data_IF_454217340964
#
_entry.id   IF_454217340964
#
_cell.length_a   1.000
_cell.length_b   1.000
_cell.length_c   1.000
_cell.angle_alpha   90.00
_cell.angle_beta   90.00
_cell.angle_gamma   90.00
#
_symmetry.space_group_name_H-M   'P 1'
#
loop_
_entity.id
_entity.type
_entity.pdbx_description
1 polymer ?
#
# COMPACT_ATOMS: atom_id res chain seq x y z
N UNK A 1 17.06 -5.07 13.90
CA UNK A 1 17.46 -5.76 12.68
C UNK A 1 18.62 -4.79 12.43
N UNK A 2 19.69 -5.58 12.69
CA UNK A 2 20.99 -4.73 12.41
C UNK A 2 21.22 -3.96 10.82
N UNK A 3 21.35 -2.51 11.19
CA UNK A 3 20.71 -1.33 9.74
C UNK A 3 22.65 -1.32 9.31
N UNK A 4 23.09 -2.33 9.03
CA UNK A 4 24.86 -2.34 8.91
C UNK A 4 25.26 -1.84 7.44
N UNK A 5 24.26 -2.22 6.39
CA UNK A 5 23.97 -1.95 5.31
C UNK A 5 23.80 -0.34 5.09
N UNK A 6 22.81 -0.04 5.61
CA UNK A 6 22.58 1.30 5.31
C UNK A 6 23.70 2.30 5.43
N UNK A 7 24.45 2.20 6.07
CA UNK A 7 26.22 3.12 6.59
C UNK A 7 25.57 3.72 7.85
N UNK A 8 26.66 4.31 8.41
CA UNK A 8 26.49 4.68 9.67
C UNK A 8 25.39 6.15 9.43
N UNK A 9 24.85 6.32 10.42
CA UNK A 9 24.07 7.61 10.77
C UNK A 9 22.45 7.76 9.73
N UNK A 10 22.41 6.74 8.58
CA UNK A 10 21.50 7.17 8.06
C UNK A 10 20.03 6.79 8.94
N UNK A 11 18.87 7.87 8.96
CA UNK A 11 17.87 7.90 9.51
C UNK A 11 16.31 7.50 8.72
N UNK A 12 15.54 6.34 8.67
CA UNK A 12 14.54 6.16 8.23
C UNK A 12 13.16 7.24 8.63
N UNK A 13 12.83 7.94 7.36
CA UNK A 13 11.60 8.73 7.88
C UNK A 13 10.28 7.86 7.86
N UNK A 14 9.20 8.30 8.95
CA UNK A 14 7.70 7.17 8.58
C UNK A 14 7.06 8.13 7.35
N UNK A 15 6.53 6.91 6.61
CA UNK A 15 5.33 7.16 5.72
C UNK A 15 4.01 7.99 5.71
N UNK A 16 3.81 7.69 7.22
CA UNK A 16 2.49 8.38 7.60
C UNK A 16 2.61 8.69 8.83
N UNK A 17 1.91 9.88 9.78
CA UNK A 17 1.62 10.42 10.93
C UNK A 17 1.77 8.83 11.71
N UNK A 18 2.13 8.27 12.65
CA UNK A 18 2.15 7.04 13.65
C UNK A 18 2.91 7.16 14.77
N UNK A 19 1.93 6.89 15.96
CA UNK A 19 2.46 7.12 17.36
C UNK A 19 2.58 4.93 17.58
N UNK A 20 3.47 4.89 18.15
CA UNK A 20 3.66 3.31 18.21
C UNK A 20 3.47 2.84 20.01
N UNK A 21 2.92 4.44 20.65
CA UNK A 21 2.65 3.88 22.10
C UNK A 21 0.85 4.36 22.12
N UNK A 22 0.21 4.98 21.30
CA UNK A 22 -0.97 5.30 21.44
C UNK A 22 -1.47 4.91 20.34
N UNK A 23 -1.37 4.56 19.12
CA UNK A 23 -1.91 4.46 17.90
C UNK A 23 -1.94 2.81 17.42
N UNK A 24 -2.67 2.28 17.06
CA UNK A 24 -2.91 0.47 16.61
C UNK A 24 -3.16 0.02 14.82
N UNK A 25 -2.82 -0.44 14.32
CA UNK A 25 -2.60 -0.77 13.51
C UNK A 25 -3.59 -2.42 13.03
N UNK A 26 -4.31 -2.66 11.92
CA UNK A 26 -5.35 -3.61 11.60
C UNK A 26 -4.63 -4.48 10.73
N UNK A 27 -4.19 -5.75 10.33
CA UNK A 27 -4.04 -6.42 9.14
C UNK A 27 -4.89 -6.77 8.56
N UNK A 28 -4.70 -6.36 7.57
CA UNK A 28 -6.44 -6.56 6.66
C UNK A 28 -6.12 -8.13 5.75
N UNK A 29 -7.06 -9.11 5.74
CA UNK A 29 -6.66 -10.35 4.88
C UNK A 29 -7.85 -10.31 3.45
N UNK A 30 -6.83 -9.93 2.80
CA UNK A 30 -7.41 -9.99 1.01
C UNK A 30 -7.63 -11.35 0.60
N UNK A 31 -7.42 -12.12 0.88
CA UNK A 31 -7.04 -13.63 0.26
C UNK A 31 -8.66 -14.36 0.48
N UNK A 32 -8.89 -15.43 -0.11
CA UNK A 32 -9.95 -15.88 -0.33
C UNK A 32 -10.41 -16.62 0.85
N UNK A 33 -9.74 -16.71 2.00
CA UNK A 33 -10.01 -17.18 3.10
C UNK A 33 -10.90 -15.93 4.37
N UNK A 34 -10.86 -14.93 3.13
CA UNK A 34 -11.94 -13.80 4.19
C UNK A 34 -13.16 -13.81 3.41
N UNK A 35 -14.09 -14.50 4.34
CA UNK A 35 -15.43 -14.55 3.72
C UNK A 35 -16.25 -13.38 3.89
N UNK A 36 -15.98 -12.34 4.44
CA UNK A 36 -16.45 -11.14 4.91
C UNK A 36 -16.56 -10.28 3.28
N UNK A 37 -15.79 -10.29 2.63
CA UNK A 37 -15.07 -9.67 1.73
C UNK A 37 -16.00 -10.21 0.31
N UNK A 38 -17.17 -10.28 0.48
CA UNK A 38 -18.30 -10.78 -0.95
C UNK A 38 -17.71 -9.91 -2.19
N UNK A 39 -18.17 -10.33 -3.50
CA UNK A 39 -17.79 -9.96 -4.99
C UNK A 39 -18.43 -8.53 -4.55
N UNK A 40 -19.70 -7.95 -4.48
CA UNK A 40 -20.57 -6.80 -4.63
C UNK A 40 -20.10 -5.96 -3.69
N UNK A 41 -18.96 -6.48 -2.27
CA UNK A 41 -18.78 -5.31 -1.77
C UNK A 41 -17.27 -5.12 -2.16
N UNK A 42 -16.61 -5.90 -3.09
CA UNK A 42 -15.28 -5.82 -3.92
C UNK A 42 -14.81 -5.20 -5.35
N UNK A 43 -16.82 -5.15 -5.89
CA UNK A 43 -16.77 -4.80 -7.15
C UNK A 43 -17.41 -3.12 -7.05
N UNK A 44 -17.37 -2.72 -5.77
CA UNK A 44 -17.82 -1.47 -5.56
C UNK A 44 -17.28 -0.79 -4.49
N UNK A 45 -16.49 0.21 -5.31
CA UNK A 45 -15.92 1.33 -3.95
C UNK A 45 -15.95 1.97 -2.68
N UNK A 46 -17.41 2.53 -2.55
CA UNK A 46 -17.74 2.93 -1.85
C UNK A 46 -18.18 1.61 -0.45
N UNK A 47 -18.49 1.14 -0.72
CA UNK A 47 -18.61 -0.41 -0.38
C UNK A 47 -17.59 -1.11 0.61
N UNK A 48 -16.39 -1.04 -0.50
CA UNK A 48 -15.16 -1.44 -0.13
C UNK A 48 -14.50 -0.60 0.79
N UNK A 49 -14.50 0.95 0.45
CA UNK A 49 -14.36 1.93 1.59
C UNK A 49 -14.71 1.51 3.00
N UNK A 50 -16.35 2.10 2.44
CA UNK A 50 -17.19 1.66 4.11
C UNK A 50 -16.74 0.48 4.65
N UNK A 51 -16.95 -0.89 4.01
CA UNK A 51 -16.07 -2.37 4.82
C UNK A 51 -14.48 -1.93 5.59
N UNK A 52 -13.51 -1.18 4.68
CA UNK A 52 -12.25 -0.89 5.30
C UNK A 52 -12.75 0.22 6.45
N UNK A 53 -12.81 1.35 6.76
CA UNK A 53 -13.72 2.19 8.25
C UNK A 53 -14.03 1.59 8.85
N UNK A 54 -15.18 0.80 9.14
CA UNK A 54 -16.02 0.15 9.65
C UNK A 54 -14.92 -0.79 10.15
N UNK A 55 -14.64 -1.99 9.85
CA UNK A 55 -13.56 -2.55 10.08
C UNK A 55 -12.38 -1.63 11.01
N UNK A 56 -11.69 -0.63 10.81
CA UNK A 56 -10.64 -0.03 11.48
C UNK A 56 -11.86 0.84 12.50
N UNK A 57 -12.67 0.98 12.60
CA UNK A 57 -13.94 1.45 13.82
C UNK A 57 -13.56 0.76 14.82
N UNK A 58 -14.27 -0.74 14.46
CA UNK A 58 -14.73 -1.40 15.22
C UNK A 58 -12.91 -2.26 15.78
N UNK A 59 -12.06 -2.30 15.47
CA UNK A 59 -10.84 -2.65 16.00
C UNK A 59 -10.16 -1.34 16.12
N UNK A 60 -10.54 -0.11 16.34
CA UNK A 60 -10.28 0.99 17.54
C UNK A 60 -8.64 0.79 16.79
N UNK A 61 -8.07 0.78 15.38
CA UNK A 61 -6.77 1.17 14.39
C UNK A 61 -6.86 2.47 14.01
N UNK A 62 -5.77 2.86 13.59
CA UNK A 62 -5.48 4.39 12.84
C UNK A 62 -5.45 4.06 11.42
N UNK A 63 -4.89 2.74 11.13
CA UNK A 63 -4.27 2.39 10.16
C UNK A 63 -4.61 0.82 9.75
N UNK A 64 -5.39 0.52 8.81
CA UNK A 64 -4.75 -0.93 8.44
C UNK A 64 -3.58 -1.25 7.45
N UNK A 65 -3.47 -2.71 7.62
CA UNK A 65 -1.87 -2.50 6.78
C UNK A 65 -2.61 -4.12 5.77
N UNK A 66 -1.96 -3.49 4.62
CA UNK A 66 -1.74 -4.86 3.91
C UNK A 66 -0.33 -5.62 3.86
N UNK A 67 -0.35 -7.18 3.92
CA UNK A 67 1.19 -7.65 3.58
C UNK A 67 1.59 -7.42 2.18
N UNK A 68 3.27 -7.57 2.63
CA UNK A 68 3.93 -8.28 1.28
C UNK A 68 3.78 -9.19 0.83
N UNK A 69 4.09 -9.49 -0.54
CA UNK A 69 4.27 -10.86 -0.88
C UNK A 69 2.88 -11.42 -1.10
N UNK A 70 1.94 -11.19 -0.84
CA UNK A 70 0.67 -11.61 -0.77
C UNK A 70 -0.07 -11.93 -1.83
N UNK A 71 -0.22 -13.30 -2.12
CA UNK A 71 -1.23 -13.43 -2.70
C UNK A 71 -2.89 -13.52 -3.06
N UNK A 72 -3.12 -12.05 -3.87
CA UNK A 72 -4.30 -11.93 -3.47
C UNK A 72 -5.25 -11.68 -4.74
N UNK A 73 -6.04 -12.01 -4.59
CA UNK A 73 -7.54 -13.15 -4.97
C UNK A 73 -8.09 -11.78 -5.63
N UNK A 74 -7.81 -10.41 -4.97
CA UNK A 74 -8.91 -9.54 -5.74
C UNK A 74 -8.54 -8.59 -6.69
N UNK A 75 -7.36 -9.12 -7.03
CA UNK A 75 -6.88 -8.23 -8.16
C UNK A 75 -7.44 -8.79 -9.85
N UNK A 76 -7.36 -9.92 -9.61
CA UNK A 76 -8.08 -11.14 -10.74
C UNK A 76 -8.91 -10.42 -11.38
N UNK A 77 -9.25 -9.09 -11.34
CA UNK A 77 -10.68 -8.49 -11.57
C UNK A 77 -10.44 -7.38 -13.15
N UNK A 78 -9.01 -6.79 -12.68
CA UNK A 78 -9.00 -5.65 -13.53
C UNK A 78 -8.32 -6.38 -15.11
N UNK A 79 -9.05 -6.11 -15.94
CA UNK A 79 -8.53 -6.73 -17.19
C UNK A 79 -7.21 -5.89 -17.64
N UNK A 80 -6.79 -4.88 -16.54
CA UNK A 80 -5.14 -4.38 -17.12
C UNK A 80 -3.98 -5.45 -16.03
N UNK A 81 -4.86 -6.01 -15.24
CA UNK A 81 -3.54 -6.85 -14.41
C UNK A 81 -3.90 -8.73 -15.04
N UNK A 82 -5.25 -9.18 -15.55
CA UNK A 82 -5.81 -10.14 -16.43
C UNK A 82 -5.13 -10.62 -17.63
N UNK A 83 -3.89 -10.14 -17.89
CA UNK A 83 -3.14 -10.37 -19.17
C UNK A 83 -2.74 -12.00 -19.25
N UNK A 84 -3.37 -12.60 -21.03
CA UNK A 84 -3.19 -14.20 -20.93
C UNK A 84 -2.27 -15.14 -20.59
N UNK A 85 -0.92 -14.11 -20.37
CA UNK A 85 0.29 -14.33 -20.32
C UNK A 85 0.85 -14.73 -19.02
N UNK A 86 0.90 -13.53 -18.10
CA UNK A 86 1.15 -12.73 -17.26
C UNK A 86 0.36 -12.41 -15.58
N UNK A 87 -0.14 -13.68 -15.10
CA UNK A 87 -1.73 -12.21 -14.14
C UNK A 87 -0.66 -11.65 -13.07
N UNK A 88 -0.78 -10.49 -12.85
CA UNK A 88 0.09 -10.15 -11.80
C UNK A 88 -0.90 -9.93 -9.78
N UNK A 89 -0.98 -11.17 -10.08
CA UNK A 89 -1.50 -11.87 -8.58
C UNK A 89 -0.71 -11.54 -7.07
N UNK A 90 0.57 -11.24 -7.36
CA UNK A 90 1.63 -11.73 -6.58
C UNK A 90 1.84 -9.99 -6.06
N UNK A 91 1.41 -9.15 -4.84
CA UNK A 91 1.63 -7.88 -3.91
C UNK A 91 2.67 -8.16 -3.53
N UNK A 92 3.27 -7.26 -4.48
CA UNK A 92 5.07 -6.71 -3.92
C UNK A 92 5.05 -5.41 -3.66
N UNK A 93 4.03 -5.04 -3.28
CA UNK A 93 4.15 -2.94 -2.32
C UNK A 93 4.10 -3.81 -1.25
N UNK A 94 3.36 -2.37 -0.34
CA UNK A 94 2.84 -2.93 0.90
C UNK A 94 1.82 -1.49 0.97
N UNK A 95 0.52 -1.98 1.45
CA UNK A 95 -0.89 -0.67 1.50
C UNK A 95 -0.79 -0.35 3.08
N UNK A 96 -0.92 0.55 3.02
CA UNK A 96 -1.98 1.69 4.29
C UNK A 96 -2.64 2.25 4.24
N UNK A 97 -4.15 1.39 4.73
CA UNK A 97 -5.20 1.67 4.66
C UNK A 97 -5.49 2.41 5.16
N UNK A 98 -6.00 4.21 4.87
CA UNK A 98 -6.33 4.80 5.84
C UNK A 98 -7.67 6.55 5.84
N UNK A 99 -7.62 7.99 6.64
CA UNK A 99 -8.89 8.22 5.52
C UNK A 99 -8.22 9.02 4.65
N UNK A 100 -9.05 9.58 3.97
CA UNK A 100 -8.48 10.70 2.31
C UNK A 100 -8.29 11.73 2.92
N UNK A 101 -7.17 11.87 2.45
CA UNK A 101 -6.26 13.60 2.90
C UNK A 101 -5.23 13.02 3.81
N UNK A 102 -5.24 12.25 4.54
CA UNK A 102 -4.18 11.92 5.17
C UNK A 102 -2.70 12.15 4.34
N UNK A 103 -1.48 12.61 5.52
CA UNK A 103 -0.71 12.96 4.60
C UNK A 103 0.19 12.00 4.46
N UNK A 104 1.28 12.08 3.16
CA UNK A 104 2.55 10.99 2.97
C UNK A 104 3.42 11.33 2.59
N UNK A 105 4.64 11.21 3.36
CA UNK A 105 5.70 11.68 3.28
C UNK A 105 6.51 10.35 2.44
N UNK A 106 7.87 11.14 1.85
CA UNK A 106 8.74 10.53 1.71
C UNK A 106 9.67 9.62 2.87
N UNK A 107 10.54 8.84 3.14
CA UNK A 107 11.17 8.70 4.40
C UNK A 107 12.77 8.32 3.73
N UNK A 108 13.03 8.67 2.99
CA UNK A 108 13.82 9.19 3.09
C UNK A 108 14.42 10.20 2.12
N UNK A 109 15.64 10.69 1.80
CA UNK A 109 16.34 11.73 0.32
C UNK A 109 16.45 11.57 -0.91
N UNK A 110 15.66 11.62 -1.64
CA UNK A 110 15.25 11.58 -3.19
C UNK A 110 14.95 12.21 -4.50
N UNK A 111 15.01 11.68 -5.32
CA UNK A 111 14.78 12.27 -6.61
C UNK A 111 13.45 11.92 -7.25
N UNK A 112 12.38 12.93 -7.45
CA UNK A 112 11.39 12.59 -8.16
C UNK A 112 11.43 12.37 -9.44
N UNK A 113 11.83 10.82 -9.71
CA UNK A 113 11.85 10.38 -11.27
C UNK A 113 10.52 10.96 -12.32
N UNK A 114 9.12 10.60 -11.66
CA UNK A 114 8.26 10.59 -12.99
C UNK A 114 6.97 10.42 -11.74
N UNK A 115 5.84 11.65 -12.19
CA UNK A 115 4.51 11.39 -11.71
C UNK A 115 3.50 11.25 -12.72
N UNK A 116 2.71 10.71 -12.28
CA UNK A 116 1.28 10.64 -13.47
C UNK A 116 -0.10 10.50 -12.52
N UNK A 117 -1.08 10.81 -12.76
CA UNK A 117 -2.51 10.61 -12.51
C UNK A 117 -3.21 9.43 -13.65
N UNK A 118 -3.04 8.09 -13.13
CA UNK A 118 -3.48 6.86 -13.96
C UNK A 118 -4.88 6.76 -13.73
N UNK A 119 -5.77 7.64 -14.50
CA UNK A 119 -7.36 7.95 -14.23
C UNK A 119 -7.83 6.59 -15.05
N UNK A 120 -7.58 5.41 -14.51
CA UNK A 120 -8.31 4.37 -15.29
C UNK A 120 -8.98 3.63 -14.09
N UNK A 121 -10.49 3.02 -14.71
CA UNK A 121 -10.43 1.84 -13.03
C UNK A 121 -9.87 1.25 -12.95
N UNK A 122 -9.03 0.73 -11.95
CA UNK A 122 -8.68 -0.28 -11.04
C UNK A 122 -7.38 -0.17 -11.64
N UNK A 123 -7.07 0.91 -11.84
CA UNK A 123 -5.51 1.57 -11.74
C UNK A 123 -5.07 2.13 -10.47
N UNK A 124 -3.84 2.77 -10.64
CA UNK A 124 -2.81 3.16 -9.48
C UNK A 124 -2.97 4.35 -9.20
N UNK A 125 -4.13 5.11 -9.93
CA UNK A 125 -4.54 6.49 -9.63
C UNK A 125 -3.71 7.50 -9.91
N UNK A 126 -3.28 8.48 -8.76
CA UNK A 126 -2.36 9.36 -8.64
C UNK A 126 -0.90 8.65 -8.04
N UNK A 127 -0.38 8.46 -8.93
CA UNK A 127 1.44 7.73 -8.50
C UNK A 127 2.45 9.08 -8.67
N UNK A 128 3.52 8.47 -7.86
CA UNK A 128 5.09 9.49 -7.59
C UNK A 128 5.86 8.40 -7.63
N UNK A 129 6.62 8.04 -8.54
CA UNK A 129 7.75 7.19 -8.21
C UNK A 129 8.96 8.02 -8.24
N UNK A 130 9.63 7.83 -6.36
CA UNK A 130 11.11 8.20 -6.10
C UNK A 130 12.21 7.49 -6.29
N UNK A 131 13.73 7.68 -6.94
CA UNK A 131 14.58 7.35 -6.62
C UNK A 131 15.54 7.88 -5.96
N UNK A 132 15.96 6.90 -5.02
CA UNK A 132 16.72 6.82 -3.70
C UNK A 132 18.23 6.36 -4.08
N UNK A 133 19.06 7.03 -3.16
CA UNK A 133 20.37 6.30 -3.24
C UNK A 133 20.81 5.90 -1.85
N UNK A 134 20.78 4.85 -1.43
CA UNK A 134 21.00 4.41 0.34
C UNK A 134 22.02 3.57 0.40
N UNK A 135 23.09 3.78 0.76
CA UNK A 135 24.34 2.56 1.15
C UNK A 135 24.66 2.28 0.06
N UNK A 136 25.06 2.69 -1.15
CA UNK A 136 25.18 2.76 -2.76
C UNK A 136 24.61 2.47 -3.30
N UNK A 137 23.35 1.52 -3.17
CA UNK A 137 22.31 1.12 -3.80
C UNK A 137 21.75 2.13 -4.43
N UNK A 138 21.44 2.10 -5.99
CA UNK A 138 20.35 2.83 -6.33
C UNK A 138 19.15 2.52 -6.49
N UNK A 139 17.77 2.71 -6.34
CA UNK A 139 16.46 2.04 -6.76
C UNK A 139 15.51 2.82 -7.05
N UNK A 140 13.97 2.59 -7.18
CA UNK A 140 13.21 3.20 -7.28
C UNK A 140 11.74 2.43 -6.38
N UNK A 141 11.41 3.75 -5.31
CA UNK A 141 9.82 3.41 -5.24
C UNK A 141 8.68 4.16 -5.60
N UNK A 142 7.47 3.33 -5.98
CA UNK A 142 6.18 3.96 -6.18
C UNK A 142 5.24 3.80 -5.06
N UNK A 143 4.74 5.30 -5.26
CA UNK A 143 3.84 5.44 -4.10
C UNK A 143 2.55 5.82 -5.07
N UNK A 144 1.46 4.76 -5.08
CA UNK A 144 0.04 5.48 -5.32
C UNK A 144 -0.97 4.43 -4.60
#
# INVERSE_FOLDING_TARGET
MNDSWIGEGVSIGRVVDFDPTTDRLHPFDFTAANLELTDDILSNTDRFTEWVGQTLDKFQCKYGIGGYNEHRTIYARSAHFDIAEEPRRLHLGVDIWGPAGTPVYNFYDAEVHSFQFNDHYGDYGATIILKYRIGGLTFHALYG
#
